data_IF_570878542418
#
_entry.id   IF_570878542418
#
_cell.length_a   1.000
_cell.length_b   1.000
_cell.length_c   1.000
_cell.angle_alpha   90.00
_cell.angle_beta   90.00
_cell.angle_gamma   90.00
#
_symmetry.space_group_name_H-M   'P 1'
#
loop_
_entity.id
_entity.type
_entity.pdbx_description
1 polymer ?
#
# COMPACT_ATOMS: atom_id res chain seq x y z
N UNK A 1 -1.71 -3.45 -3.51
CA UNK A 1 -1.10 -2.67 -3.33
C UNK A 1 -0.04 -3.24 -3.56
N UNK A 2 1.48 -2.37 -3.20
CA UNK A 2 2.60 -2.10 -2.36
C UNK A 2 2.89 -1.27 -1.49
N UNK A 3 3.56 -1.90 -0.38
CA UNK A 3 3.61 -1.36 0.92
C UNK A 3 5.09 -1.33 0.93
N UNK A 4 5.81 -0.34 1.42
CA UNK A 4 7.91 -0.44 2.17
C UNK A 4 7.53 0.35 2.89
N UNK A 5 7.92 0.13 4.37
CA UNK A 5 7.98 0.25 5.56
C UNK A 5 9.53 1.00 5.38
N UNK A 6 9.71 2.19 5.62
CA UNK A 6 10.93 2.92 6.09
C UNK A 6 11.29 3.69 7.58
N UNK A 7 12.34 3.47 7.67
CA UNK A 7 13.16 4.23 9.16
C UNK A 7 13.97 5.12 8.88
N UNK A 8 13.90 6.58 8.67
CA UNK A 8 14.93 7.57 8.78
C UNK A 8 15.57 7.86 9.87
N UNK A 9 17.07 8.17 9.69
CA UNK A 9 17.61 8.39 10.75
C UNK A 9 18.74 9.74 10.51
N UNK A 10 18.49 10.60 11.37
CA UNK A 10 18.80 11.86 11.23
C UNK A 10 19.64 12.31 12.20
N UNK A 11 21.11 12.53 11.94
CA UNK A 11 22.11 12.77 12.25
C UNK A 11 22.92 14.05 12.02
N UNK A 12 22.19 15.42 11.13
CA UNK A 12 22.72 15.95 11.03
C UNK A 12 22.19 17.35 11.90
N UNK A 13 22.56 19.19 11.75
CA UNK A 13 22.16 19.63 12.78
C UNK A 13 21.57 20.80 12.39
N UNK A 14 20.66 20.76 10.92
CA UNK A 14 19.50 21.44 10.10
C UNK A 14 18.65 20.50 10.21
N UNK A 15 17.67 20.93 9.45
CA UNK A 15 16.21 19.68 9.12
C UNK A 15 16.16 19.54 8.06
N UNK A 16 15.43 18.46 8.30
CA UNK A 16 15.67 17.51 7.27
C UNK A 16 13.99 17.11 7.26
N UNK A 17 12.65 17.68 5.82
CA UNK A 17 12.01 17.39 5.76
C UNK A 17 11.45 15.82 5.36
N UNK A 18 10.81 14.96 5.78
CA UNK A 18 10.35 13.51 5.00
C UNK A 18 9.32 13.56 4.82
N UNK A 19 8.54 13.61 3.67
CA UNK A 19 7.47 13.44 3.21
C UNK A 19 7.20 12.47 1.76
N UNK A 20 6.11 11.79 2.51
CA UNK A 20 5.33 10.94 1.56
C UNK A 20 5.64 11.08 0.11
N UNK A 21 4.58 11.83 0.16
CA UNK A 21 4.14 12.35 -1.30
C UNK A 21 5.54 12.81 -2.43
N UNK A 22 6.98 12.70 -1.53
CA UNK A 22 8.02 12.75 -2.91
C UNK A 22 8.91 11.76 -2.87
N UNK A 23 8.49 10.51 -2.55
CA UNK A 23 8.52 9.01 -2.82
C UNK A 23 8.51 8.51 -4.51
N UNK A 24 9.11 7.84 -4.78
CA UNK A 24 8.88 7.14 -6.37
C UNK A 24 9.21 5.78 -6.16
N UNK A 25 8.96 4.65 -6.87
CA UNK A 25 9.14 3.38 -7.02
C UNK A 25 9.08 3.12 -8.68
N UNK A 26 10.56 3.32 -8.99
CA UNK A 26 10.83 2.70 -10.37
C UNK A 26 10.90 0.82 -10.85
N UNK A 27 10.05 0.52 -11.89
CA UNK A 27 10.19 -0.80 -12.30
C UNK A 27 10.89 -0.45 -13.51
N UNK A 28 12.20 -1.51 -12.89
CA UNK A 28 13.31 -1.69 -13.81
C UNK A 28 12.74 -2.79 -14.61
N UNK A 29 12.55 -3.02 -14.68
CA UNK A 29 12.07 -4.13 -16.20
C UNK A 29 10.78 -4.22 -17.40
N UNK A 30 10.16 -3.22 -16.76
CA UNK A 30 8.70 -2.81 -17.32
C UNK A 30 8.97 -1.15 -17.66
N UNK A 31 9.92 -1.29 -18.60
CA UNK A 31 10.13 0.52 -19.51
C UNK A 31 10.47 1.25 -18.42
N UNK A 32 10.85 1.11 -16.90
CA UNK A 32 11.23 2.18 -15.87
C UNK A 32 10.33 2.94 -15.51
N UNK A 33 9.20 2.33 -15.62
CA UNK A 33 7.78 2.86 -15.30
C UNK A 33 8.49 3.46 -13.52
N UNK A 34 7.68 4.52 -13.18
CA UNK A 34 7.80 5.33 -12.24
C UNK A 34 6.58 5.55 -11.69
N UNK A 35 6.56 5.40 -10.54
CA UNK A 35 5.12 5.33 -10.07
C UNK A 35 5.09 6.12 -8.37
N UNK A 36 4.73 7.45 -8.31
CA UNK A 36 4.51 8.29 -7.04
C UNK A 36 3.84 7.67 -5.93
N UNK A 37 4.58 7.74 -5.08
CA UNK A 37 3.84 7.43 -3.69
C UNK A 37 2.07 7.77 -3.47
N UNK A 38 1.01 6.74 -3.17
CA UNK A 38 -0.07 6.83 -2.72
C UNK A 38 -0.58 7.38 -1.84
N UNK A 39 -1.84 9.01 -2.08
CA UNK A 39 -1.77 9.56 -0.69
C UNK A 39 -2.61 8.48 -0.26
N UNK A 40 -2.18 8.35 1.28
CA UNK A 40 -3.09 7.96 2.48
C UNK A 40 -4.71 8.79 2.81
N UNK A 41 -4.71 9.59 2.17
CA UNK A 41 -6.25 10.23 2.40
C UNK A 41 -7.16 9.88 1.17
N UNK A 42 -6.86 9.87 0.03
CA UNK A 42 -7.30 9.69 -1.46
C UNK A 42 -7.57 8.04 -1.18
N UNK A 43 -6.67 7.39 -0.75
CA UNK A 43 -6.84 6.04 -0.61
C UNK A 43 -8.25 5.55 0.35
N UNK A 44 -8.17 6.29 1.34
CA UNK A 44 -9.13 6.46 2.36
C UNK A 44 -10.56 6.18 1.68
N UNK A 45 -10.39 7.72 1.37
CA UNK A 45 -11.62 8.11 0.45
C UNK A 45 -12.17 6.59 -0.07
N UNK A 46 -10.84 6.45 -1.20
CA UNK A 46 -11.64 5.47 -1.98
C UNK A 46 -11.88 3.95 -1.70
N UNK A 47 -11.82 3.46 -0.41
CA UNK A 47 -11.89 2.57 0.74
C UNK A 47 -13.30 2.81 0.64
N UNK A 48 -13.52 3.61 1.18
CA UNK A 48 -14.86 4.23 1.91
C UNK A 48 -16.22 4.28 0.76
N UNK A 49 -15.56 4.54 -0.57
CA UNK A 49 -16.68 4.34 -1.61
C UNK A 49 -16.74 2.81 -1.96
N UNK A 50 -15.37 2.21 -1.75
CA UNK A 50 -15.52 0.74 -2.48
C UNK A 50 -16.30 -0.39 -1.35
N UNK A 51 -16.43 0.61 -0.37
CA UNK A 51 -17.26 0.36 1.04
C UNK A 51 -18.81 0.09 0.68
N UNK A 52 -19.30 1.10 0.54
CA UNK A 52 -20.90 2.28 0.30
C UNK A 52 -20.89 1.28 -0.96
N UNK A 53 -20.15 1.27 -2.34
CA UNK A 53 -20.86 0.22 -3.30
C UNK A 53 -20.92 -1.36 -3.17
N UNK A 54 -20.12 -1.72 -2.33
CA UNK A 54 -20.07 -3.40 -2.17
C UNK A 54 -21.40 -3.36 -0.94
N UNK A 55 -21.73 -2.22 -0.15
CA UNK A 55 -22.86 -2.70 0.42
C UNK A 55 -24.26 -2.36 -0.30
N UNK A 56 -24.06 -1.49 -1.37
CA UNK A 56 -25.26 -0.91 -2.05
C UNK A 56 -25.63 -2.72 -2.97
N UNK A 57 -24.40 -2.79 -3.62
CA UNK A 57 -24.71 -4.41 -4.77
C UNK A 57 -25.29 -5.25 -3.89
N UNK A 58 -24.55 -5.77 -2.57
CA UNK A 58 -25.11 -6.70 -1.52
C UNK A 58 -26.65 -6.54 -1.27
N UNK A 59 -26.93 -5.35 -0.65
CA UNK A 59 -28.39 -5.24 -0.23
C UNK A 59 -29.32 -4.95 -1.07
N UNK A 60 -29.33 -4.02 -1.75
CA UNK A 60 -29.98 -4.36 -2.63
C UNK A 60 -30.63 -4.26 -4.13
N UNK A 61 -29.10 -5.12 -4.59
CA UNK A 61 -29.29 -6.14 -5.79
C UNK A 61 -29.21 -6.96 -5.12
N UNK A 62 -28.45 -8.05 -5.00
CA UNK A 62 -28.00 -9.89 -4.32
C UNK A 62 -29.39 -10.15 -3.49
N UNK A 63 -29.76 -9.62 -2.43
CA UNK A 63 -29.84 -9.71 -1.56
C UNK A 63 -31.86 -9.84 -1.98
N UNK A 64 -31.95 -8.54 -2.38
CA UNK A 64 -33.41 -8.93 -3.34
C UNK A 64 -33.49 -9.67 -4.51
N UNK A 65 -32.88 -10.02 -4.90
CA UNK A 65 -32.44 -11.09 -6.03
C UNK A 65 -33.17 -12.54 -5.60
N UNK A 66 -32.19 -13.07 -4.65
CA UNK A 66 -31.79 -13.86 -4.04
C UNK A 66 -32.44 -14.29 -2.79
N UNK A 67 -33.80 -13.42 -1.95
CA UNK A 67 -33.53 -13.28 -0.29
C UNK A 67 -33.38 -14.87 0.16
N UNK A 68 -33.34 -16.25 -0.69
CA UNK A 68 -33.11 -17.52 0.01
C UNK A 68 -31.44 -17.60 0.06
N UNK A 69 -30.73 -16.39 -0.41
CA UNK A 69 -29.44 -16.39 -0.20
C UNK A 69 -28.78 -15.57 0.92
N UNK A 70 -29.61 -14.86 1.97
CA UNK A 70 -29.30 -13.49 1.96
C UNK A 70 -28.45 -14.10 3.50
N UNK A 71 -28.70 -14.54 4.32
CA UNK A 71 -27.38 -15.12 5.41
C UNK A 71 -25.93 -15.53 5.01
N UNK A 72 -25.94 -16.10 4.21
CA UNK A 72 -24.48 -16.21 3.18
C UNK A 72 -24.01 -15.09 2.89
N UNK A 73 -24.74 -14.34 1.97
CA UNK A 73 -24.42 -12.42 1.70
C UNK A 73 -24.00 -11.82 2.29
N UNK A 74 -25.20 -12.00 3.26
CA UNK A 74 -24.40 -11.00 4.55
C UNK A 74 -23.62 -11.40 5.24
N UNK A 75 -23.56 -12.64 5.61
CA UNK A 75 -21.88 -13.61 6.67
C UNK A 75 -20.79 -12.72 5.24
N UNK A 76 -20.67 -13.32 3.87
CA UNK A 76 -19.78 -12.60 3.53
C UNK A 76 -19.83 -11.23 3.15
N UNK A 77 -20.06 -10.49 2.71
CA UNK A 77 -20.21 -8.71 3.24
C UNK A 77 -19.61 -8.58 4.78
N UNK A 78 -20.37 -9.47 5.82
CA UNK A 78 -19.35 -8.90 6.99
C UNK A 78 -17.90 -9.25 6.89
N UNK A 79 -17.44 -10.14 6.46
CA UNK A 79 -15.96 -10.71 6.55
C UNK A 79 -15.28 -9.57 5.33
N UNK A 80 -15.60 -9.36 4.26
CA UNK A 80 -14.82 -8.09 3.61
C UNK A 80 -15.48 -6.69 4.30
N UNK A 81 -16.37 -6.20 4.93
CA UNK A 81 -16.19 -5.19 5.12
C UNK A 81 -15.31 -5.17 6.48
N UNK A 82 -15.42 -6.20 7.41
CA UNK A 82 -13.90 -5.86 8.26
C UNK A 82 -12.62 -5.83 7.82
N UNK A 83 -12.22 -6.75 6.81
CA UNK A 83 -10.76 -6.88 5.77
C UNK A 83 -10.62 -5.26 5.23
N UNK A 84 -11.36 -4.47 5.01
CA UNK A 84 -11.63 -2.95 4.67
C UNK A 84 -11.21 -2.44 5.67
N UNK A 85 -12.05 -2.00 6.72
CA UNK A 85 -11.71 -1.47 7.76
C UNK A 85 -10.64 -1.69 8.42
N UNK A 86 -9.70 -2.98 9.12
CA UNK A 86 -8.89 -3.13 9.06
C UNK A 86 -7.93 -2.42 8.46
N UNK A 87 -7.79 -2.47 6.44
CA UNK A 87 -6.91 -1.98 5.97
C UNK A 87 -7.55 -0.64 5.79
N UNK A 88 -7.77 -0.05 6.24
CA UNK A 88 -8.32 1.72 6.21
C UNK A 88 -7.87 2.29 7.98
N UNK A 89 -7.66 1.34 8.75
CA UNK A 89 -7.48 1.77 9.97
C UNK A 89 -5.33 1.35 10.15
N UNK A 90 -5.33 0.06 9.03
CA UNK A 90 -3.90 0.46 8.97
C UNK A 90 -3.26 1.33 8.30
N UNK A 91 -3.48 1.94 7.11
CA UNK A 91 -3.71 3.24 6.47
C UNK A 91 -3.82 4.31 7.22
N UNK A 92 -4.39 4.76 7.88
CA UNK A 92 -4.15 5.71 8.48
C UNK A 92 -3.59 5.75 9.72
N UNK A 93 -3.36 4.78 10.50
CA UNK A 93 -2.46 4.21 11.53
C UNK A 93 -0.88 4.51 10.99
N UNK A 94 -0.67 3.67 10.32
CA UNK A 94 0.73 2.85 10.24
C UNK A 94 1.33 3.76 8.95
N UNK A 95 0.67 4.48 8.09
CA UNK A 95 1.11 5.23 7.23
C UNK A 95 1.98 6.79 7.34
N UNK A 96 3.44 6.42 6.53
CA UNK A 96 4.25 7.76 6.76
C UNK A 96 3.81 8.84 6.73
N UNK A 97 4.04 9.72 8.28
CA UNK A 97 3.30 11.10 8.20
C UNK A 97 4.48 11.66 7.68
N UNK A 98 4.00 13.34 7.27
CA UNK A 98 5.06 14.24 7.09
C UNK A 98 5.39 14.97 8.10
N UNK A 99 6.72 14.80 8.46
CA UNK A 99 7.69 15.43 9.60
C UNK A 99 8.81 16.07 9.24
N UNK A 100 9.43 17.16 10.30
CA UNK A 100 10.80 18.03 9.97
C UNK A 100 11.44 16.58 10.84
N UNK A 101 12.36 16.32 10.62
CA UNK A 101 13.90 15.75 11.06
C UNK A 101 14.91 16.44 11.94
N UNK A 102 15.20 16.53 13.22
CA UNK A 102 15.98 17.64 13.63
C UNK A 102 16.72 16.95 14.80
N UNK A 103 17.87 17.18 15.30
CA UNK A 103 18.73 16.73 16.56
C UNK A 103 17.51 16.58 18.10
N UNK A 104 16.67 17.34 17.51
CA UNK A 104 15.58 16.91 18.68
C UNK A 104 14.41 15.39 18.64
N UNK A 105 13.76 16.15 17.26
CA UNK A 105 13.40 14.75 16.74
C UNK A 105 14.19 13.96 15.60
N UNK A 106 15.24 12.94 16.07
CA UNK A 106 15.84 12.44 14.90
C UNK A 106 15.63 11.26 14.52
N UNK A 107 13.91 10.62 14.35
CA UNK A 107 13.83 9.59 13.85
C UNK A 107 12.21 9.57 13.44
N UNK A 108 12.07 8.91 12.25
CA UNK A 108 11.09 8.34 11.98
C UNK A 108 10.57 7.33 10.98
N UNK A 109 9.69 6.97 11.26
CA UNK A 109 9.16 5.80 10.37
C UNK A 109 7.59 5.29 9.94
N UNK A 110 7.09 4.93 8.98
CA UNK A 110 5.80 4.46 8.19
C UNK A 110 6.01 3.60 7.53
N UNK A 111 4.51 3.23 6.88
CA UNK A 111 4.54 2.65 5.60
C UNK A 111 4.58 3.26 4.16
N UNK A 112 4.82 3.61 3.48
CA UNK A 112 4.72 4.53 2.36
C UNK A 112 4.11 3.16 0.94
N UNK A 113 2.87 3.78 0.28
CA UNK A 113 2.43 2.66 -0.38
C UNK A 113 2.61 2.88 -1.64
N UNK A 114 2.31 2.44 -2.83
CA UNK A 114 2.37 2.38 -4.16
C UNK A 114 1.59 1.81 -4.94
N UNK A 115 1.09 2.40 -5.73
CA UNK A 115 0.41 1.51 -6.32
C UNK A 115 1.14 0.23 -7.79
N UNK A 116 0.16 -0.60 -7.65
CA UNK A 116 0.50 -1.96 -8.34
C UNK A 116 -0.30 -2.16 -9.57
N UNK A 117 -0.88 -1.53 -9.72
CA UNK A 117 -2.23 -1.49 -10.71
C UNK A 117 -1.26 -0.85 -12.07
N UNK A 118 -0.85 -1.59 -12.69
CA UNK A 118 0.00 -0.95 -14.24
C UNK A 118 -0.39 -2.28 -15.06
N UNK A 119 -0.88 -1.98 -15.94
CA UNK A 119 -1.00 -2.99 -17.28
C UNK A 119 0.80 -3.88 -17.36
N UNK A 120 1.52 -2.91 -17.57
CA UNK A 120 2.82 -3.50 -17.45
C UNK A 120 3.31 -4.71 -16.05
N UNK A 121 2.54 -4.39 -15.33
CA UNK A 121 3.68 -5.14 -14.13
C UNK A 121 2.67 -6.61 -14.27
N UNK A 122 3.80 -7.42 -14.56
CA UNK A 122 3.22 -8.70 -14.60
C UNK A 122 3.07 -9.31 -13.24
N UNK A 123 2.35 -10.68 -13.16
CA UNK A 123 1.85 -11.45 -12.14
C UNK A 123 3.32 -11.50 -11.26
N UNK A 124 3.13 -11.04 -10.16
CA UNK A 124 4.03 -11.11 -9.10
C UNK A 124 4.77 -12.31 -8.55
N UNK A 125 4.41 -13.57 -9.59
CA UNK A 125 5.10 -14.86 -9.73
C UNK A 125 6.85 -14.70 -10.31
N UNK A 126 7.22 -13.76 -11.12
CA UNK A 126 8.32 -13.53 -11.51
C UNK A 126 9.03 -12.42 -10.70
N UNK A 127 10.67 -12.93 -11.00
CA UNK A 127 11.36 -11.85 -9.99
C UNK A 127 11.36 -10.27 -10.42
N UNK A 128 10.98 -9.51 -10.10
CA UNK A 128 10.58 -7.95 -10.32
C UNK A 128 11.64 -7.69 -9.75
N UNK A 129 12.37 -6.18 -10.04
CA UNK A 129 13.40 -5.42 -9.65
C UNK A 129 12.94 -3.84 -9.77
N UNK A 130 13.43 -3.58 -8.39
CA UNK A 130 12.12 -2.01 -7.98
C UNK A 130 13.75 -0.87 -7.38
N UNK A 131 13.48 0.27 -7.74
CA UNK A 131 14.29 1.34 -7.17
C UNK A 131 13.77 1.83 -6.60
N UNK A 132 13.42 2.06 -5.01
CA UNK A 132 13.22 3.02 -4.19
C UNK A 132 13.62 4.03 -4.26
N UNK A 133 13.18 5.34 -4.79
CA UNK A 133 14.01 6.61 -4.38
C UNK A 133 13.24 7.98 -4.16
N UNK A 134 13.66 8.44 -3.18
CA UNK A 134 13.20 9.56 -2.71
C UNK A 134 14.26 10.83 -2.48
N UNK A 135 14.03 12.13 -2.30
CA UNK A 135 14.92 13.36 -2.42
C UNK A 135 15.71 13.59 -1.09
N UNK A 136 16.30 13.90 -0.71
CA UNK A 136 17.57 14.00 0.35
C UNK A 136 18.03 15.60 0.30
N UNK A 137 17.22 16.23 0.22
CA UNK A 137 18.01 17.90 -0.21
C UNK A 137 17.93 17.96 -1.40
N UNK A 138 19.78 18.05 -1.76
CA UNK A 138 20.27 18.44 -3.15
C UNK A 138 20.63 17.16 -3.91
N UNK A 139 19.89 16.09 -3.57
CA UNK A 139 20.48 14.86 -3.92
C UNK A 139 19.26 13.32 -4.06
N UNK A 140 19.64 12.85 -4.71
CA UNK A 140 18.23 11.02 -4.72
C UNK A 140 18.74 10.90 -4.09
N UNK A 141 18.27 9.76 -3.11
CA UNK A 141 18.73 8.32 -2.98
C UNK A 141 18.00 7.24 -3.09
N UNK A 142 18.57 6.62 -4.11
CA UNK A 142 18.33 5.23 -4.58
C UNK A 142 18.66 3.72 -3.97
N UNK A 143 17.24 2.74 -3.55
CA UNK A 143 17.56 1.63 -2.96
C UNK A 143 17.02 0.89 -4.13
N UNK A 144 17.89 0.21 -4.53
CA UNK A 144 17.34 -0.78 -5.85
C UNK A 144 17.26 -2.25 -4.48
N UNK A 145 16.01 -3.31 -4.77
CA UNK A 145 15.84 -4.44 -4.14
C UNK A 145 14.90 -5.26 -5.37
N UNK A 146 14.70 -6.47 -4.76
CA UNK A 146 14.01 -7.45 -5.64
C UNK A 146 12.98 -8.18 -4.92
N UNK A 147 11.62 -8.69 -5.68
CA UNK A 147 10.51 -8.96 -4.74
C UNK A 147 10.20 -10.55 -5.97
N UNK A 148 10.27 -11.77 -5.51
CA UNK A 148 10.98 -11.97 -4.35
C UNK A 148 12.53 -11.63 -4.59
N UNK A 149 12.90 -11.78 -2.62
CA UNK A 149 14.12 -11.91 -2.69
C UNK A 149 14.98 -13.06 -3.26
N UNK A 150 16.02 -12.58 -3.44
CA UNK A 150 17.02 -13.42 -4.55
C UNK A 150 17.54 -14.49 -3.59
N UNK A 151 16.40 -15.73 -3.65
CA UNK A 151 17.19 -17.05 -2.79
C UNK A 151 16.22 -17.40 -1.89
N UNK A 152 15.11 -16.76 -1.49
CA UNK A 152 13.78 -16.71 -0.82
C UNK A 152 12.94 -17.59 -1.53
N UNK A 153 12.59 -19.13 -0.76
CA UNK A 153 11.45 -19.87 -1.29
C UNK A 153 10.34 -19.19 -1.32
N UNK A 154 9.83 -19.06 -2.45
CA UNK A 154 8.50 -19.07 -2.69
C UNK A 154 7.61 -20.05 -1.94
N UNK A 155 6.66 -19.92 -0.61
CA UNK A 155 6.01 -20.62 -0.04
C UNK A 155 4.20 -20.40 -0.84
N UNK A 156 3.93 -21.15 -1.55
CA UNK A 156 2.28 -20.84 -1.91
C UNK A 156 1.49 -21.44 0.07
N UNK A 157 0.95 -20.68 0.35
CA UNK A 157 -0.08 -20.78 1.33
C UNK A 157 -1.87 -21.25 0.75
N UNK A 158 -2.39 -21.86 1.14
CA UNK A 158 -3.67 -21.94 0.65
C UNK A 158 -4.56 -20.87 1.59
N UNK A 159 -5.32 -20.11 1.00
CA UNK A 159 -6.30 -19.30 1.74
C UNK A 159 -6.59 -20.07 2.83
N UNK A 160 -6.95 -20.09 3.70
CA UNK A 160 -7.90 -20.40 5.21
C UNK A 160 -9.29 -20.05 4.59
N UNK A 161 -9.78 -21.72 4.69
CA UNK A 161 -10.90 -21.66 3.95
C UNK A 161 -11.43 -22.04 2.51
N UNK A 162 -10.42 -22.39 1.84
CA UNK A 162 -10.35 -23.33 0.12
C UNK A 162 -9.99 -24.88 0.46
#
# INVERSE_FOLDING_TARGET
MLGVFLTFHYKGNDKFDVQQNRMYLEYTKHFQVVKGSLDPDGMLKQLQQNVDDLTDEVERHDVKKHPELKGQKETELQVRLKDYTEMMDFISTRGLKPVTLDSSNSSASGWVFFSIKDKWIGPWRKPEEFVLRFPAENSIVEFPFSLPPKGAKVEFRKRPGE
#
